data_IF_714116570188
#
_entry.id   IF_714116570188
#
_cell.length_a   1.000
_cell.length_b   1.000
_cell.length_c   1.000
_cell.angle_alpha   90.00
_cell.angle_beta   90.00
_cell.angle_gamma   90.00
#
_symmetry.space_group_name_H-M   'P 1'
#
loop_
_entity.id
_entity.type
_entity.pdbx_description
1 polymer ?
#
# COMPACT_ATOMS: atom_id res chain seq x y z
N UNK A 1 -2.39 10.93 -34.61
CA UNK A 1 -1.84 9.44 -34.66
C UNK A 1 -2.40 8.33 -33.58
N UNK A 2 -3.38 7.74 -34.01
CA UNK A 2 -4.34 7.14 -32.97
C UNK A 2 -3.34 6.27 -32.49
N UNK A 3 -2.99 6.16 -31.14
CA UNK A 3 -2.25 5.32 -29.66
C UNK A 3 -2.65 3.89 -29.91
N UNK A 4 -3.79 3.71 -30.66
CA UNK A 4 -4.41 2.17 -30.36
C UNK A 4 -3.39 1.43 -31.69
N UNK A 5 -3.62 2.38 -32.99
CA UNK A 5 -2.82 1.49 -34.19
C UNK A 5 -1.33 1.61 -34.01
N UNK A 6 -0.48 2.51 -33.08
CA UNK A 6 0.56 2.23 -32.74
C UNK A 6 0.92 1.12 -31.62
N UNK A 7 0.02 0.87 -30.84
CA UNK A 7 -0.12 -0.56 -30.25
C UNK A 7 -0.20 -1.53 -30.94
N UNK A 8 -1.30 -1.66 -31.79
CA UNK A 8 -1.11 -2.87 -32.76
C UNK A 8 0.16 -3.71 -33.18
N UNK A 9 0.91 -2.41 -34.23
CA UNK A 9 1.70 -2.25 -34.80
C UNK A 9 2.78 -2.90 -33.81
N UNK A 10 3.29 -2.43 -32.87
CA UNK A 10 4.22 -2.97 -31.85
C UNK A 10 3.71 -4.55 -31.51
N UNK A 11 2.88 -4.73 -31.33
CA UNK A 11 2.44 -6.09 -30.86
C UNK A 11 3.07 -7.35 -32.06
N UNK A 12 2.52 -6.32 -33.01
CA UNK A 12 2.82 -7.62 -34.62
C UNK A 12 4.41 -7.90 -34.63
N UNK A 13 5.22 -6.74 -34.22
CA UNK A 13 6.70 -6.70 -34.36
C UNK A 13 7.53 -7.64 -32.96
N UNK A 14 6.81 -8.28 -31.70
CA UNK A 14 7.06 -8.36 -30.69
C UNK A 14 6.91 -10.22 -31.23
N UNK A 15 7.91 -11.11 -30.21
CA UNK A 15 7.74 -12.04 -30.28
C UNK A 15 7.01 -12.63 -29.13
N UNK A 16 6.15 -13.69 -28.74
CA UNK A 16 5.19 -14.31 -28.35
C UNK A 16 5.49 -13.94 -27.16
N UNK A 17 7.30 -14.28 -26.39
CA UNK A 17 7.03 -14.48 -24.90
C UNK A 17 6.42 -12.67 -24.66
N UNK A 18 7.34 -11.69 -25.37
CA UNK A 18 6.91 -10.22 -25.03
C UNK A 18 5.36 -9.80 -25.22
N UNK A 19 4.45 -10.32 -25.96
CA UNK A 19 3.50 -10.05 -26.11
C UNK A 19 2.37 -11.18 -24.73
N UNK A 20 2.97 -11.49 -23.61
CA UNK A 20 2.57 -12.38 -22.61
C UNK A 20 2.93 -11.63 -21.91
N UNK A 21 3.91 -10.39 -21.65
CA UNK A 21 4.35 -9.92 -20.63
C UNK A 21 3.25 -8.56 -20.84
N UNK A 22 3.53 -8.05 -22.40
CA UNK A 22 2.38 -6.46 -22.42
C UNK A 22 0.97 -7.11 -22.28
N UNK A 23 0.18 -7.82 -22.62
CA UNK A 23 -1.33 -8.69 -21.97
C UNK A 23 -1.20 -8.58 -20.21
N UNK A 24 0.15 -9.10 -19.36
CA UNK A 24 -0.17 -8.90 -18.52
C UNK A 24 -0.15 -7.50 -17.50
N UNK A 25 0.83 -6.81 -18.20
CA UNK A 25 0.96 -5.41 -18.14
C UNK A 25 -0.75 -4.41 -18.16
N UNK A 26 -1.24 -4.55 -19.45
CA UNK A 26 -2.68 -4.05 -19.85
C UNK A 26 -3.38 -4.36 -18.63
N UNK A 27 -3.65 -5.91 -18.12
CA UNK A 27 -4.17 -6.60 -17.13
C UNK A 27 -4.41 -5.59 -16.33
N UNK A 28 -2.72 -5.59 -15.41
CA UNK A 28 -2.43 -5.03 -14.26
C UNK A 28 -2.36 -3.24 -14.09
N UNK A 29 -2.92 -2.71 -15.16
CA UNK A 29 -3.29 -1.02 -15.43
C UNK A 29 -4.83 -1.53 -15.16
N UNK A 30 -5.55 -2.29 -15.77
CA UNK A 30 -7.08 -2.32 -15.89
C UNK A 30 -7.32 -2.88 -14.88
N UNK A 31 -6.75 -3.84 -13.96
CA UNK A 31 -7.12 -3.68 -12.40
C UNK A 31 -6.96 -2.42 -11.68
N UNK A 32 -5.31 -2.16 -11.63
CA UNK A 32 -4.96 -0.46 -10.95
C UNK A 32 -5.91 0.24 -10.77
N UNK A 33 -6.60 0.66 -12.15
CA UNK A 33 -7.42 2.14 -12.37
C UNK A 33 -8.86 1.59 -12.37
N UNK A 34 -9.23 -0.06 -12.15
CA UNK A 34 -10.60 0.11 -11.74
C UNK A 34 -10.64 -0.47 -9.86
N UNK A 35 -9.89 -0.50 -9.51
CA UNK A 35 -9.74 -0.52 -8.03
C UNK A 35 -9.37 0.78 -7.50
N UNK A 36 -8.77 1.93 -7.96
CA UNK A 36 -8.60 3.32 -7.63
C UNK A 36 -9.98 3.80 -7.56
N UNK A 37 -11.19 3.39 -7.16
CA UNK A 37 -12.48 4.55 -6.84
C UNK A 37 -11.81 4.87 -5.68
N UNK A 38 -11.41 6.63 -6.16
CA UNK A 38 -10.84 7.62 -4.80
C UNK A 38 -11.44 7.66 -3.93
N UNK A 39 -12.44 7.35 -3.39
CA UNK A 39 -13.72 7.03 -2.47
C UNK A 39 -12.78 5.56 -1.30
N UNK A 40 -12.35 4.66 -2.05
CA UNK A 40 -11.75 3.55 -1.74
C UNK A 40 -10.81 4.12 -0.47
N UNK A 41 -9.64 4.41 -1.08
CA UNK A 41 -8.66 5.25 -0.92
C UNK A 41 -8.27 6.49 0.16
N UNK A 42 -9.46 6.27 0.37
CA UNK A 42 -9.35 7.42 1.99
C UNK A 42 -9.28 6.35 3.10
N UNK A 43 -8.02 6.31 3.22
CA UNK A 43 -6.98 5.45 4.18
C UNK A 43 -7.81 5.67 5.58
N UNK A 44 -8.49 4.57 6.27
CA UNK A 44 -8.91 5.16 7.33
C UNK A 44 -7.96 5.69 8.47
N UNK A 45 -7.91 6.86 8.52
CA UNK A 45 -6.87 7.66 9.35
C UNK A 45 -6.67 7.21 10.46
N UNK A 46 -5.54 5.89 10.69
CA UNK A 46 -5.59 5.51 12.15
C UNK A 46 -5.22 6.44 13.06
N UNK A 47 -6.52 6.29 14.08
CA UNK A 47 -6.61 6.71 15.43
C UNK A 47 -6.21 6.38 16.46
N UNK A 48 -5.20 7.15 17.18
CA UNK A 48 -4.70 6.95 18.37
C UNK A 48 -5.92 7.33 19.30
N UNK A 49 -5.83 6.63 20.57
CA UNK A 49 -6.56 6.06 22.01
C UNK A 49 -7.80 5.88 21.81
N UNK A 50 -7.94 4.99 20.60
CA UNK A 50 -9.34 4.13 20.66
C UNK A 50 -9.65 3.42 21.66
N UNK A 51 -8.86 2.96 22.45
CA UNK A 51 -9.09 1.90 23.39
C UNK A 51 -8.77 2.89 25.05
N UNK A 52 -8.65 4.08 24.61
CA UNK A 52 -8.49 5.43 25.94
C UNK A 52 -9.86 4.99 26.68
N UNK A 53 -9.50 4.89 28.22
CA UNK A 53 -10.90 4.60 29.34
C UNK A 53 -11.02 3.14 28.92
N UNK A 54 -10.77 1.96 28.12
CA UNK A 54 -11.66 0.96 27.81
C UNK A 54 -10.98 0.03 29.07
N UNK A 55 -9.93 0.12 29.74
CA UNK A 55 -9.30 -0.78 30.60
C UNK A 55 -8.99 0.11 31.43
N UNK A 56 -8.24 -0.54 32.82
CA UNK A 56 -6.74 0.20 33.47
C UNK A 56 -6.10 -0.72 33.53
N UNK A 57 -5.31 -0.83 32.84
CA UNK A 57 -3.92 -1.54 33.38
C UNK A 57 -3.76 -1.67 34.59
N UNK A 58 -3.74 -2.12 35.15
CA UNK A 58 -2.84 -2.87 36.46
C UNK A 58 -1.14 -2.23 36.04
N UNK A 59 -0.59 -1.15 35.80
CA UNK A 59 -0.12 -0.45 36.29
C UNK A 59 1.35 -0.12 37.34
N UNK A 60 2.05 -0.98 37.82
CA UNK A 60 2.75 -0.37 38.94
C UNK A 60 3.63 1.29 38.99
N UNK A 61 3.47 1.54 39.88
CA UNK A 61 3.73 2.92 40.37
C UNK A 61 4.84 3.13 39.84
N UNK A 62 6.29 2.32 39.45
CA UNK A 62 7.19 2.52 38.69
C UNK A 62 7.12 2.80 37.25
N UNK A 63 6.06 2.26 36.34
CA UNK A 63 5.97 2.51 34.79
C UNK A 63 6.62 3.80 34.14
N UNK A 64 6.44 4.92 34.67
CA UNK A 64 7.28 5.85 34.17
C UNK A 64 8.97 6.31 34.39
N UNK A 65 9.37 5.15 35.30
CA UNK A 65 10.83 5.27 35.55
C UNK A 65 11.76 4.74 34.22
N UNK A 66 12.63 5.27 34.02
CA UNK A 66 13.84 4.65 32.94
C UNK A 66 13.94 3.93 33.35
N UNK A 67 14.22 2.58 32.31
CA UNK A 67 14.58 1.46 32.22
C UNK A 67 16.61 1.66 32.15
N UNK A 68 16.99 1.15 33.26
CA UNK A 68 18.18 1.10 33.49
C UNK A 68 19.33 0.71 32.26
N UNK A 69 18.75 -0.41 31.26
CA UNK A 69 19.82 -0.83 30.23
C UNK A 69 19.57 0.12 29.17
N UNK A 70 18.49 1.00 29.71
CA UNK A 70 18.01 2.33 28.16
C UNK A 70 18.88 3.50 28.72
N UNK A 71 19.53 3.72 29.53
CA UNK A 71 20.41 4.99 29.99
C UNK A 71 21.35 5.61 29.17
N UNK A 72 21.66 4.50 28.74
CA UNK A 72 22.63 4.62 27.54
C UNK A 72 22.02 5.56 26.21
N UNK A 73 20.74 5.53 26.06
CA UNK A 73 20.43 5.81 24.80
C UNK A 73 19.14 6.84 24.85
N UNK A 74 19.06 7.63 26.26
CA UNK A 74 18.04 8.91 26.16
C UNK A 74 19.03 10.00 26.46
#
# INVERSE_FOLDING_TARGET
MNVDAKILQALMKMPEPLKEEALNYIEYLLEKHSKANPEAEKSKKRRSGILKGTFVLPLPDDFDEPLEDFEDYM
#
